data_IF_682275752039
#
_entry.id   IF_682275752039
#
_cell.length_a   1.000
_cell.length_b   1.000
_cell.length_c   1.000
_cell.angle_alpha   90.00
_cell.angle_beta   90.00
_cell.angle_gamma   90.00
#
_symmetry.space_group_name_H-M   'P 1'
#
loop_
_entity.id
_entity.type
_entity.pdbx_description
1 polymer ?
#
# COMPACT_ATOMS: atom_id res chain seq x y z
N UNK A 1 -65.54 -37.46 17.20
CA UNK A 1 -64.57 -37.10 18.15
C UNK A 1 -64.07 -36.28 16.96
N UNK A 2 -64.71 -36.64 15.50
CA UNK A 2 -64.04 -35.31 14.17
C UNK A 2 -64.74 -34.23 14.45
N UNK A 3 -65.83 -33.73 14.66
CA UNK A 3 -66.45 -32.94 14.36
C UNK A 3 -65.80 -31.91 15.78
N UNK A 4 -64.65 -31.80 16.70
CA UNK A 4 -63.79 -30.83 17.59
C UNK A 4 -62.63 -30.91 16.53
N UNK A 5 -62.30 -31.91 15.95
CA UNK A 5 -60.79 -31.27 14.83
C UNK A 5 -61.21 -30.57 13.49
N UNK A 6 -62.36 -30.83 12.80
CA UNK A 6 -62.89 -29.98 12.27
C UNK A 6 -63.07 -28.29 12.12
N UNK A 7 -63.42 -28.22 13.48
CA UNK A 7 -63.35 -26.78 13.49
C UNK A 7 -62.06 -26.08 13.89
N UNK A 8 -61.18 -26.76 14.53
CA UNK A 8 -59.79 -26.72 14.16
C UNK A 8 -59.34 -25.92 13.00
N UNK A 9 -59.41 -27.24 12.38
CA UNK A 9 -59.20 -27.08 10.66
C UNK A 9 -59.93 -25.92 9.97
N UNK A 10 -61.10 -25.75 10.10
CA UNK A 10 -61.68 -24.21 9.41
C UNK A 10 -60.58 -23.04 10.05
N UNK A 11 -60.02 -23.14 10.87
CA UNK A 11 -59.63 -21.47 11.15
C UNK A 11 -57.77 -20.84 10.79
N UNK A 12 -57.69 -22.35 10.36
CA UNK A 12 -56.10 -21.82 10.29
C UNK A 12 -55.36 -21.99 8.49
N UNK A 13 -56.44 -22.15 8.01
CA UNK A 13 -56.17 -22.38 6.64
C UNK A 13 -56.18 -20.89 5.71
N UNK A 14 -57.18 -19.57 6.30
CA UNK A 14 -57.34 -18.31 5.91
C UNK A 14 -56.29 -16.84 6.21
N UNK A 15 -55.58 -17.47 7.38
CA UNK A 15 -54.60 -16.24 7.75
C UNK A 15 -53.20 -16.18 6.83
N UNK A 16 -52.30 -17.99 6.42
CA UNK A 16 -51.56 -17.40 5.64
C UNK A 16 -52.17 -16.97 4.01
N UNK A 17 -53.30 -17.52 3.97
CA UNK A 17 -53.94 -16.46 2.12
C UNK A 17 -53.90 -14.89 2.13
N UNK A 18 -53.77 -13.79 3.23
CA UNK A 18 -53.74 -12.75 3.43
C UNK A 18 -52.50 -12.01 3.12
N UNK A 19 -51.69 -12.76 2.56
CA UNK A 19 -50.72 -11.57 2.02
C UNK A 19 -50.72 -12.27 0.26
N UNK A 20 -51.50 -12.30 -0.59
CA UNK A 20 -51.54 -12.16 -1.86
C UNK A 20 -50.52 -10.97 -2.72
N UNK A 21 -49.53 -10.66 -1.94
CA UNK A 21 -48.30 -10.20 -2.60
C UNK A 21 -48.41 -11.05 -3.96
N UNK A 22 -48.98 -9.88 -5.17
CA UNK A 22 -49.58 -10.51 -6.71
C UNK A 22 -47.86 -10.89 -6.62
N UNK A 23 -48.11 -12.67 -7.24
CA UNK A 23 -46.84 -13.22 -7.76
C UNK A 23 -46.38 -12.70 -8.61
N UNK A 24 -46.69 -11.97 -9.56
CA UNK A 24 -46.25 -10.89 -9.85
C UNK A 24 -45.35 -10.04 -9.50
N UNK A 25 -45.82 -9.73 -9.05
CA UNK A 25 -44.85 -8.32 -8.32
C UNK A 25 -43.92 -9.06 -6.77
N UNK A 26 -43.67 -10.45 -6.90
CA UNK A 26 -42.45 -11.27 -6.63
C UNK A 26 -41.81 -11.58 -7.20
N UNK A 27 -42.33 -12.11 -8.75
CA UNK A 27 -41.80 -12.41 -9.17
C UNK A 27 -40.59 -11.10 -10.57
N UNK A 28 -41.23 -10.07 -10.58
CA UNK A 28 -40.90 -9.00 -10.84
C UNK A 28 -39.49 -8.47 -9.71
N UNK A 29 -39.71 -8.25 -8.47
CA UNK A 29 -38.90 -8.03 -7.59
C UNK A 29 -37.69 -9.45 -7.52
N UNK A 30 -38.18 -10.59 -7.65
CA UNK A 30 -37.08 -11.31 -7.93
C UNK A 30 -36.27 -11.28 -8.67
N UNK A 31 -36.81 -11.24 -10.63
CA UNK A 31 -36.22 -10.75 -11.90
C UNK A 31 -35.20 -9.69 -11.58
N UNK A 32 -35.67 -8.61 -11.20
CA UNK A 32 -34.93 -7.35 -10.51
C UNK A 32 -33.74 -7.46 -9.83
N UNK A 33 -33.95 -7.87 -8.67
CA UNK A 33 -32.42 -8.61 -7.62
C UNK A 33 -31.81 -9.65 -8.75
N UNK A 34 -32.34 -10.46 -9.09
CA UNK A 34 -31.76 -11.26 -10.14
C UNK A 34 -30.84 -10.08 -11.46
N UNK A 35 -31.48 -9.01 -12.01
CA UNK A 35 -30.77 -8.28 -13.04
C UNK A 35 -29.52 -7.38 -11.94
N UNK A 36 -29.74 -7.12 -10.74
CA UNK A 36 -28.79 -6.29 -9.86
C UNK A 36 -27.84 -7.45 -9.57
N UNK A 37 -27.67 -8.49 -9.56
CA UNK A 37 -26.98 -9.39 -8.98
C UNK A 37 -25.87 -9.36 -10.24
N UNK A 38 -26.62 -9.35 -11.60
CA UNK A 38 -25.50 -9.85 -12.36
C UNK A 38 -24.70 -8.49 -13.14
N UNK A 39 -25.74 -7.38 -12.92
CA UNK A 39 -24.73 -6.58 -13.15
C UNK A 39 -23.32 -6.48 -12.08
N UNK A 40 -23.52 -6.16 -10.38
CA UNK A 40 -22.70 -6.41 -9.42
C UNK A 40 -22.10 -7.57 -9.67
N UNK A 41 -22.29 -8.85 -10.13
CA UNK A 41 -21.23 -9.78 -10.16
C UNK A 41 -19.96 -9.44 -12.02
N UNK A 42 -20.91 -8.82 -12.95
CA UNK A 42 -19.87 -8.33 -14.01
C UNK A 42 -18.71 -6.92 -13.73
N UNK A 43 -19.35 -6.14 -12.36
CA UNK A 43 -18.53 -5.38 -12.23
C UNK A 43 -17.50 -6.01 -11.17
N UNK A 44 -17.80 -6.72 -10.77
CA UNK A 44 -16.61 -7.99 -9.73
C UNK A 44 -15.75 -8.50 -10.21
N UNK A 45 -15.92 -8.47 -11.57
CA UNK A 45 -15.45 -9.46 -12.57
C UNK A 45 -14.50 -8.25 -13.55
N UNK A 46 -14.99 -7.16 -13.95
CA UNK A 46 -14.38 -6.59 -14.49
C UNK A 46 -12.95 -5.82 -13.54
N UNK A 47 -13.44 -5.47 -12.37
CA UNK A 47 -12.56 -5.28 -11.39
C UNK A 47 -11.27 -5.87 -11.09
N UNK A 48 -11.73 -7.20 -10.97
CA UNK A 48 -10.79 -7.83 -10.52
C UNK A 48 -10.19 -8.22 -11.57
N UNK A 49 -10.49 -8.17 -13.31
CA UNK A 49 -9.50 -8.42 -14.60
C UNK A 49 -8.60 -7.35 -14.36
N UNK A 50 -9.07 -5.86 -13.94
CA UNK A 50 -8.21 -4.38 -14.23
C UNK A 50 -7.57 -4.93 -12.77
N UNK A 51 -7.88 -5.26 -12.02
CA UNK A 51 -6.79 -5.70 -10.47
C UNK A 51 -5.27 -6.64 -11.24
N UNK A 52 -5.98 -7.86 -11.74
CA UNK A 52 -4.68 -8.68 -12.86
C UNK A 52 -3.84 -8.12 -13.58
N UNK A 53 -4.66 -7.16 -14.12
CA UNK A 53 -3.67 -6.56 -15.56
C UNK A 53 -2.83 -5.49 -15.05
N UNK A 54 -2.86 -4.54 -13.94
CA UNK A 54 -2.39 -3.86 -13.19
C UNK A 54 -1.15 -4.83 -12.63
N UNK A 55 -1.50 -5.98 -12.17
CA UNK A 55 -0.32 -6.91 -11.57
C UNK A 55 0.51 -7.42 -12.66
N UNK A 56 0.57 -7.63 -13.68
CA UNK A 56 1.14 -7.54 -15.26
C UNK A 56 0.61 -8.93 -15.55
N UNK A 57 -0.28 -9.13 -15.17
CA UNK A 57 -1.24 -10.85 -15.57
C UNK A 57 -2.67 -10.37 -16.69
N UNK A 58 -2.90 -11.35 -16.97
CA UNK A 58 -3.99 -11.65 -18.39
C UNK A 58 -3.84 -10.27 -19.14
N UNK A 59 -2.59 -10.17 -19.87
CA UNK A 59 -2.66 -8.90 -20.69
C UNK A 59 -2.80 -9.37 -21.77
N UNK A 60 -2.78 -10.23 -22.84
CA UNK A 60 -3.45 -11.21 -23.87
C UNK A 60 -4.60 -10.27 -24.41
N UNK A 61 -4.70 -10.12 -25.45
CA UNK A 61 -5.94 -9.63 -26.33
C UNK A 61 -6.58 -7.94 -25.77
N UNK A 62 -5.08 -7.36 -25.13
CA UNK A 62 -4.92 -5.78 -25.01
C UNK A 62 -4.48 -5.24 -25.90
N UNK A 63 -5.16 -4.53 -26.66
CA UNK A 63 -4.12 -3.00 -27.66
C UNK A 63 -3.16 -2.78 -27.22
N UNK A 64 -2.32 -1.98 -28.17
CA UNK A 64 -1.04 -1.47 -27.52
C UNK A 64 -1.40 -0.55 -27.16
N UNK A 65 -2.41 0.55 -27.35
CA UNK A 65 -2.87 1.48 -26.44
C UNK A 65 -3.21 1.41 -25.36
N UNK A 66 -3.95 0.03 -25.17
CA UNK A 66 -4.65 -0.17 -23.85
C UNK A 66 -3.16 -0.64 -23.09
N UNK A 67 -2.79 -1.08 -23.23
CA UNK A 67 -1.31 -1.37 -23.01
C UNK A 67 -0.58 -0.11 -22.31
N UNK A 68 -0.31 0.77 -23.50
CA UNK A 68 0.44 2.08 -23.21
C UNK A 68 -0.17 3.24 -21.95
N UNK A 69 -1.70 2.46 -21.83
CA UNK A 69 -2.02 3.41 -20.65
C UNK A 69 -2.51 2.42 -19.41
N UNK A 70 -2.12 1.31 -19.18
CA UNK A 70 -1.75 0.98 -18.45
C UNK A 70 -0.66 1.04 -17.84
N UNK A 71 0.57 0.96 -18.75
CA UNK A 71 2.03 1.72 -18.46
C UNK A 71 1.66 2.83 -18.26
N UNK A 72 1.29 4.00 -18.53
CA UNK A 72 1.25 5.15 -17.83
C UNK A 72 0.43 4.97 -15.95
N UNK A 73 -0.28 4.49 -16.69
CA UNK A 73 -1.38 4.48 -14.94
C UNK A 73 -0.76 3.95 -13.87
N UNK A 74 -0.06 2.92 -14.49
CA UNK A 74 1.03 2.30 -12.68
C UNK A 74 2.82 3.25 -13.12
N UNK A 75 2.62 3.76 -14.06
CA UNK A 75 4.20 4.60 -13.80
C UNK A 75 3.74 5.67 -12.80
N UNK A 76 2.65 6.80 -13.03
CA UNK A 76 1.86 7.54 -12.65
C UNK A 76 1.68 7.65 -11.37
N UNK A 77 1.33 6.27 -10.92
CA UNK A 77 0.96 5.74 -9.38
C UNK A 77 2.26 5.26 -8.71
N UNK A 78 2.89 4.76 -9.50
CA UNK A 78 4.22 4.82 -8.50
C UNK A 78 5.43 5.59 -8.35
N UNK A 79 5.21 7.16 -8.99
CA UNK A 79 5.14 8.03 -8.51
C UNK A 79 5.18 8.68 -7.66
N UNK A 80 3.80 8.65 -7.63
CA UNK A 80 2.51 9.23 -6.20
C UNK A 80 3.18 8.34 -4.91
N UNK A 81 3.33 7.01 -5.04
CA UNK A 81 4.21 6.44 -3.91
C UNK A 81 5.21 6.56 -3.57
N UNK A 82 6.19 6.73 -4.74
CA UNK A 82 7.58 7.30 -4.46
C UNK A 82 7.86 8.77 -3.81
N UNK A 83 6.88 9.63 -3.95
CA UNK A 83 6.89 11.01 -3.29
C UNK A 83 6.02 11.04 -2.41
N UNK A 84 5.31 10.27 -1.90
CA UNK A 84 4.61 10.09 -0.29
C UNK A 84 5.55 9.31 0.52
N UNK A 85 6.63 8.33 0.17
CA UNK A 85 7.05 8.00 0.64
C UNK A 85 8.76 9.00 1.05
N UNK A 86 9.11 9.93 -0.01
CA UNK A 86 10.03 10.78 0.54
C UNK A 86 9.79 11.85 1.01
N UNK A 87 8.22 12.14 1.12
CA UNK A 87 7.51 13.17 2.09
C UNK A 87 7.71 12.44 3.39
N UNK A 88 7.00 11.27 3.85
CA UNK A 88 7.32 11.04 4.98
C UNK A 88 8.90 10.93 5.63
N UNK A 89 9.78 10.50 4.92
CA UNK A 89 11.05 10.78 5.00
C UNK A 89 12.03 11.57 5.54
N UNK A 90 11.30 12.72 5.09
CA UNK A 90 11.45 14.52 5.46
C UNK A 90 10.95 14.76 6.82
N UNK A 91 9.47 14.31 6.52
CA UNK A 91 8.99 14.37 8.26
C UNK A 91 9.62 14.44 9.49
N UNK A 92 10.11 13.06 9.23
CA UNK A 92 10.49 12.11 10.07
C UNK A 92 11.74 13.34 10.50
N UNK A 93 13.18 13.12 9.23
CA UNK A 93 14.24 14.21 9.75
C UNK A 93 13.65 15.41 10.56
N UNK A 94 12.83 16.37 10.14
CA UNK A 94 12.48 17.49 10.70
C UNK A 94 12.17 17.29 12.20
N UNK A 95 11.36 16.22 12.12
CA UNK A 95 11.32 15.92 13.96
C UNK A 95 12.15 15.71 14.57
N UNK A 96 12.95 14.70 13.90
CA UNK A 96 13.96 14.38 14.69
C UNK A 96 15.18 15.38 15.17
N UNK A 97 15.69 16.54 14.21
CA UNK A 97 16.30 17.25 13.83
C UNK A 97 16.14 18.10 15.37
N UNK A 98 14.58 18.61 14.96
CA UNK A 98 14.06 20.24 16.39
C UNK A 98 14.08 19.13 17.91
N UNK A 99 13.82 17.52 17.67
CA UNK A 99 14.25 17.13 18.71
C UNK A 99 15.54 17.24 19.49
N UNK A 100 16.63 17.19 18.38
CA UNK A 100 17.88 17.14 18.57
C UNK A 100 18.12 18.37 19.30
N UNK A 101 17.89 19.54 18.79
CA UNK A 101 17.75 20.69 18.48
C UNK A 101 17.31 21.54 20.05
N UNK A 102 16.66 20.77 20.57
CA UNK A 102 15.72 21.01 21.86
C UNK A 102 16.39 20.53 22.99
N UNK A 103 17.14 19.15 22.44
CA UNK A 103 18.05 18.79 24.03
C UNK A 103 19.38 19.28 23.85
N UNK A 104 20.07 19.95 22.90
CA UNK A 104 20.67 20.43 22.84
C UNK A 104 20.77 21.65 23.74
N UNK A 105 19.79 22.46 23.42
CA UNK A 105 19.35 23.52 24.36
C UNK A 105 19.27 23.45 25.51
N UNK A 106 18.11 22.67 26.32
CA UNK A 106 18.23 21.72 27.62
C UNK A 106 19.83 21.74 28.28
N UNK A 107 20.76 20.89 27.32
CA UNK A 107 21.95 20.80 28.20
C UNK A 107 22.45 21.87 28.36
N UNK A 108 22.84 23.14 27.13
CA UNK A 108 23.18 23.73 27.35
C UNK A 108 22.99 25.00 28.62
N UNK A 109 21.71 24.77 28.46
CA UNK A 109 20.85 25.85 30.03
C UNK A 109 20.66 24.89 31.18
N UNK A 110 21.36 23.59 31.50
CA UNK A 110 21.32 23.28 32.72
C UNK A 110 23.33 23.30 32.88
N UNK A 111 24.42 24.15 32.22
CA UNK A 111 25.55 24.07 32.11
C UNK A 111 25.49 25.46 32.86
N UNK A 112 24.91 26.31 33.09
CA UNK A 112 24.81 27.58 33.50
C UNK A 112 23.99 28.12 34.68
N UNK A 113 23.54 27.31 35.95
CA UNK A 113 23.06 27.26 36.90
C UNK A 113 24.02 26.36 37.86
N UNK A 114 25.51 27.04 37.86
CA UNK A 114 26.23 26.79 39.11
C UNK A 114 27.00 28.27 39.43
N UNK A 115 26.73 28.72 40.13
CA UNK A 115 27.40 30.12 41.55
C UNK A 115 28.03 31.17 40.20
N UNK A 116 27.74 31.90 41.50
CA UNK A 116 28.59 32.91 41.84
C UNK A 116 30.28 33.12 41.33
N UNK A 117 31.46 34.00 40.89
CA UNK A 117 31.58 35.30 41.46
C UNK A 117 32.97 36.07 40.40
N UNK A 118 32.56 37.20 40.78
CA UNK A 118 34.18 37.64 39.48
C UNK A 118 35.41 37.03 40.06
N UNK A 119 36.38 36.69 38.89
CA UNK A 119 37.60 37.26 39.13
C UNK A 119 38.05 36.98 37.61
N UNK A 120 39.11 37.99 36.90
CA UNK A 120 40.02 38.35 35.85
C UNK A 120 41.08 37.55 36.17
N UNK A 121 41.12 36.56 35.63
CA UNK A 121 42.22 35.66 35.79
C UNK A 121 42.92 35.31 34.57
N UNK A 122 43.88 35.50 33.74
CA UNK A 122 44.67 35.50 32.55
C UNK A 122 45.27 33.73 32.94
N UNK A 123 44.49 32.97 32.78
CA UNK A 123 45.22 31.40 32.28
C UNK A 123 44.20 30.56 31.26
N UNK A 124 45.59 30.32 30.60
CA UNK A 124 45.98 29.20 29.28
C UNK A 124 45.32 28.05 29.94
N UNK A 125 43.94 28.12 29.18
CA UNK A 125 43.34 26.65 29.11
C UNK A 125 43.78 26.48 28.12
N UNK A 126 44.87 25.55 28.30
CA UNK A 126 45.28 24.39 27.29
C UNK A 126 43.52 23.64 26.85
N UNK A 127 43.99 23.42 25.60
CA UNK A 127 42.62 23.02 24.79
C UNK A 127 42.84 21.67 24.54
N UNK A 128 42.42 20.94 25.76
CA UNK A 128 42.08 19.66 25.06
C UNK A 128 41.13 18.98 24.23
N UNK A 129 41.91 19.67 22.90
CA UNK A 129 41.16 18.68 21.71
C UNK A 129 41.49 17.31 21.62
N UNK A 130 40.39 16.78 21.96
CA UNK A 130 39.99 15.44 21.88
C UNK A 130 39.66 15.05 20.61
N UNK A 131 40.60 14.63 19.88
CA UNK A 131 40.56 14.10 18.53
C UNK A 131 40.09 12.06 18.90
N UNK A 132 39.12 12.75 18.25
CA UNK A 132 37.76 11.69 17.79
C UNK A 132 38.38 10.83 16.95
N UNK A 133 39.63 9.86 16.60
CA UNK A 133 39.81 9.32 15.67
C UNK A 133 38.83 8.61 15.00
N UNK A 134 37.83 9.69 13.88
CA UNK A 134 37.19 8.76 12.92
C UNK A 134 38.52 8.35 11.77
N UNK A 135 38.48 7.00 12.08
CA UNK A 135 39.39 6.40 10.69
C UNK A 135 38.67 6.25 9.69
N UNK A 136 38.69 7.07 8.76
CA UNK A 136 38.59 6.79 7.54
C UNK A 136 39.54 5.85 6.57
N UNK A 137 39.33 4.76 7.24
CA UNK A 137 39.75 3.50 6.53
C UNK A 137 39.35 3.40 5.20
N UNK A 138 39.51 3.97 4.21
CA UNK A 138 39.37 3.78 2.47
C UNK A 138 39.36 2.50 2.12
N UNK A 139 37.77 2.23 1.32
CA UNK A 139 38.41 1.04 0.04
C UNK A 139 39.02 -0.30 0.17
N UNK A 140 38.68 -1.34 1.37
CA UNK A 140 38.82 -2.55 0.80
C UNK A 140 38.32 -2.75 -0.35
N UNK A 141 39.14 -2.85 -1.38
CA UNK A 141 39.29 -3.60 -2.58
C UNK A 141 37.96 -4.36 -2.89
N UNK A 142 36.89 -4.43 -3.69
CA UNK A 142 35.83 -5.49 -3.82
C UNK A 142 36.92 -6.37 -4.94
N UNK A 143 37.12 -7.33 -4.58
CA UNK A 143 37.28 -8.26 -5.64
C UNK A 143 36.05 -8.83 -6.43
N UNK A 144 36.31 -8.72 -7.91
CA UNK A 144 35.50 -8.43 -8.71
C UNK A 144 35.43 -10.42 -8.67
N UNK A 145 34.44 -10.92 -8.78
CA UNK A 145 33.39 -11.67 -9.15
C UNK A 145 33.88 -12.01 -10.23
N UNK A 146 34.51 -13.00 -10.77
CA UNK A 146 34.08 -13.63 -12.34
C UNK A 146 32.82 -14.52 -12.65
N UNK A 147 32.19 -13.57 -13.19
CA UNK A 147 30.94 -14.49 -13.43
C UNK A 147 31.43 -15.19 -15.21
N UNK A 148 31.42 -16.08 -14.97
CA UNK A 148 31.60 -16.88 -16.16
C UNK A 148 29.82 -17.02 -16.90
N UNK A 149 30.11 -15.84 -17.86
CA UNK A 149 28.97 -16.09 -18.44
C UNK A 149 28.57 -17.28 -20.05
N UNK A 150 28.79 -18.02 -19.70
CA UNK A 150 28.89 -19.00 -20.75
C UNK A 150 27.33 -18.49 -21.31
N UNK A 151 27.26 -17.65 -22.76
CA UNK A 151 26.47 -17.55 -23.60
C UNK A 151 27.15 -18.00 -24.97
N UNK A 152 26.81 -19.79 -24.84
CA UNK A 152 26.45 -20.38 -26.36
C UNK A 152 25.74 -19.16 -27.35
N UNK A 153 26.94 -19.91 -28.58
CA UNK A 153 26.08 -19.17 -29.94
C UNK A 153 24.82 -20.26 -30.25
N UNK A 154 23.95 -19.16 -30.28
CA UNK A 154 22.55 -19.78 -31.28
C UNK A 154 22.30 -19.43 -32.44
N UNK A 155 23.06 -19.72 -33.08
CA UNK A 155 22.58 -19.40 -34.88
C UNK A 155 21.49 -20.15 -35.27
N UNK A 156 20.25 -19.73 -35.24
CA UNK A 156 18.91 -20.59 -36.06
C UNK A 156 18.67 -19.77 -36.94
N UNK A 157 19.22 -20.60 -37.86
CA UNK A 157 18.46 -20.55 -39.35
C UNK A 157 17.55 -21.47 -39.94
N UNK A 158 16.80 -20.81 -40.16
CA UNK A 158 15.15 -21.87 -40.59
C UNK A 158 14.84 -20.74 -42.02
N UNK A 159 15.47 -21.47 -43.06
CA UNK A 159 14.90 -21.22 -44.58
C UNK A 159 13.86 -22.37 -44.57
N UNK A 160 12.25 -21.70 -45.21
CA UNK A 160 11.47 -22.69 -45.68
C UNK A 160 11.20 -22.04 -47.19
N UNK A 161 11.62 -22.57 -47.88
CA UNK A 161 10.93 -22.50 -49.29
C UNK A 161 9.45 -23.15 -49.11
#
# INVERSE_FOLDING_TARGET
MENTLTRYCQGVDLEWLELSHDEHEIEKQKAQRAAELRTLKDEVSQLRLSYLQMMGQQLHGLSFNDLRHLERQLSNGLHSVEDKKKQKIIEENERLRKQVEELQRTVKTASYDGGEKEEESDSDISVTSLQLGLSCDGNKKRKASKSESLCNDSRSQVGSE
#
